data_IF_961532254295
#
_entry.id   IF_961532254295
#
_cell.length_a   1.000
_cell.length_b   1.000
_cell.length_c   1.000
_cell.angle_alpha   90.00
_cell.angle_beta   90.00
_cell.angle_gamma   90.00
#
_symmetry.space_group_name_H-M   'P 1'
#
loop_
_entity.id
_entity.type
_entity.pdbx_description
1 polymer ?
#
# COMPACT_ATOMS: atom_id res chain seq x y z
N UNK A 1 -16.07 -23.06 -20.35
CA UNK A 1 -15.24 -23.33 -18.55
C UNK A 1 -13.97 -24.06 -19.40
N UNK A 2 -13.17 -22.55 -19.12
CA UNK A 2 -11.68 -22.69 -18.70
C UNK A 2 -11.13 -23.69 -17.95
N UNK A 3 -10.40 -24.95 -18.27
CA UNK A 3 -9.90 -25.90 -17.67
C UNK A 3 -9.19 -25.54 -16.56
N UNK A 4 -8.98 -25.02 -15.57
CA UNK A 4 -8.65 -24.53 -14.58
C UNK A 4 -7.49 -25.49 -14.28
N UNK A 5 -6.41 -25.58 -14.65
CA UNK A 5 -5.24 -26.08 -14.32
C UNK A 5 -4.84 -26.15 -12.80
N UNK A 6 -5.12 -27.49 -12.05
CA UNK A 6 -4.59 -27.18 -10.73
C UNK A 6 -3.02 -27.59 -10.27
N UNK A 7 -2.37 -27.65 -11.27
CA UNK A 7 -0.77 -28.43 -11.27
C UNK A 7 -0.03 -26.71 -10.34
N UNK A 8 1.09 -27.06 -9.53
CA UNK A 8 2.04 -26.28 -9.03
C UNK A 8 2.33 -25.37 -9.98
N UNK A 9 2.37 -24.39 -10.80
CA UNK A 9 2.53 -23.02 -11.44
C UNK A 9 4.41 -22.93 -11.30
N UNK A 10 5.06 -22.72 -12.37
CA UNK A 10 6.51 -22.35 -12.17
C UNK A 10 6.06 -20.91 -11.88
N UNK A 11 7.13 -19.89 -11.71
CA UNK A 11 7.25 -18.55 -10.85
C UNK A 11 7.30 -17.87 -12.82
N UNK A 12 7.76 -18.70 -13.81
CA UNK A 12 7.28 -17.56 -14.95
C UNK A 12 5.81 -17.46 -14.96
N UNK A 13 5.36 -18.79 -15.24
CA UNK A 13 3.91 -18.80 -15.15
C UNK A 13 2.72 -17.88 -14.46
N UNK A 14 3.03 -18.00 -12.55
CA UNK A 14 2.52 -17.63 -12.08
C UNK A 14 2.24 -15.49 -12.63
N UNK A 15 3.77 -15.07 -13.08
CA UNK A 15 4.21 -13.73 -13.83
C UNK A 15 3.55 -13.09 -15.01
N UNK A 16 3.72 -14.34 -15.92
CA UNK A 16 2.84 -13.87 -17.09
C UNK A 16 1.19 -14.08 -16.69
N UNK A 17 0.45 -14.39 -15.98
CA UNK A 17 -0.86 -14.67 -15.60
C UNK A 17 -0.94 -13.07 -14.90
N UNK A 18 -0.37 -13.50 -13.80
CA UNK A 18 -0.15 -11.86 -13.23
C UNK A 18 -0.40 -10.60 -14.06
N UNK A 19 0.81 -10.34 -14.93
CA UNK A 19 0.73 -9.28 -15.59
C UNK A 19 -0.73 -9.49 -17.13
N UNK A 20 -0.95 -10.29 -17.24
CA UNK A 20 -2.18 -10.85 -18.59
C UNK A 20 -2.99 -10.28 -17.38
N UNK A 21 -3.61 -10.51 -16.27
CA UNK A 21 -4.64 -10.52 -15.76
C UNK A 21 -4.68 -9.11 -15.42
N UNK A 22 -3.56 -8.35 -15.16
CA UNK A 22 -3.72 -7.10 -15.00
C UNK A 22 -4.00 -6.00 -16.06
N UNK A 23 -2.90 -6.52 -16.79
CA UNK A 23 -2.93 -5.99 -18.14
C UNK A 23 -4.57 -6.12 -18.90
N UNK A 24 -5.29 -7.33 -18.82
CA UNK A 24 -6.54 -7.57 -19.28
C UNK A 24 -7.93 -6.36 -18.70
N UNK A 25 -7.62 -5.92 -17.25
CA UNK A 25 -8.59 -5.48 -16.07
C UNK A 25 -7.53 -4.39 -15.87
N UNK A 26 -6.63 -4.25 -16.45
CA UNK A 26 -6.25 -2.82 -15.99
C UNK A 26 -6.88 -1.59 -15.18
N UNK A 27 -8.22 -1.07 -16.03
CA UNK A 27 -8.75 -0.28 -14.76
C UNK A 27 -9.90 -0.49 -14.51
N UNK A 28 -9.99 -1.57 -13.87
CA UNK A 28 -10.79 -2.18 -12.83
C UNK A 28 -9.36 -2.23 -11.48
N UNK A 29 -8.32 -2.40 -11.59
CA UNK A 29 -7.47 -2.66 -10.95
C UNK A 29 -7.19 -1.37 -10.18
N UNK A 30 -6.84 -0.45 -11.09
CA UNK A 30 -6.79 0.71 -10.80
C UNK A 30 -8.35 1.87 -10.01
N UNK A 31 -9.05 1.87 -10.43
CA UNK A 31 -9.83 1.81 -9.91
C UNK A 31 -10.33 1.93 -8.77
N UNK A 32 -9.86 0.27 -8.25
CA UNK A 32 -9.86 -0.28 -7.01
C UNK A 32 -8.66 0.54 -6.16
N UNK A 33 -7.27 1.08 -6.19
CA UNK A 33 -6.44 0.88 -5.61
C UNK A 33 -6.89 3.17 -6.06
N UNK A 34 -7.29 3.43 -6.80
CA UNK A 34 -6.64 4.83 -6.79
C UNK A 34 -8.12 5.54 -5.95
N UNK A 35 -9.32 4.92 -5.41
CA UNK A 35 -10.53 5.61 -4.88
C UNK A 35 -9.68 5.77 -3.72
N UNK A 36 -9.29 5.09 -3.12
CA UNK A 36 -8.53 4.79 -1.61
C UNK A 36 -7.53 5.81 -1.56
N UNK A 37 -6.21 6.33 -2.73
CA UNK A 37 -6.11 6.64 -2.65
C UNK A 37 -5.90 8.14 -3.06
N UNK A 38 -6.91 8.68 -3.88
CA UNK A 38 -7.25 9.66 -3.62
C UNK A 38 -8.14 10.99 -2.48
N UNK A 39 -8.24 9.72 -1.51
CA UNK A 39 -8.53 10.14 -0.66
C UNK A 39 -7.47 10.37 0.77
N UNK A 40 -6.64 9.67 0.49
CA UNK A 40 -5.25 9.92 1.39
C UNK A 40 -4.76 11.48 0.59
N UNK A 41 -4.55 11.39 -0.95
CA UNK A 41 -4.01 12.43 -1.81
C UNK A 41 -4.89 13.87 -1.57
N UNK A 42 -6.21 13.47 -0.98
CA UNK A 42 -6.66 14.94 -0.60
C UNK A 42 -6.43 15.54 0.47
N UNK A 43 -6.42 14.49 1.37
CA UNK A 43 -6.07 14.47 2.74
C UNK A 43 -4.69 15.44 3.09
N UNK A 44 -3.58 14.62 2.40
CA UNK A 44 -2.40 15.02 2.56
C UNK A 44 -2.04 16.78 1.99
N UNK A 45 -2.94 16.86 0.61
CA UNK A 45 -2.76 18.40 0.12
C UNK A 45 -3.80 19.25 1.25
N UNK A 46 -5.05 18.38 1.84
CA UNK A 46 -5.79 19.67 2.41
C UNK A 46 -4.41 19.95 3.74
N UNK A 47 -3.62 18.95 4.42
CA UNK A 47 -2.69 19.33 5.44
C UNK A 47 -1.67 20.34 4.69
N UNK A 48 -1.12 19.86 4.01
CA UNK A 48 0.07 20.82 2.59
C UNK A 48 -0.52 22.53 3.25
N UNK A 49 -1.51 22.55 2.88
CA UNK A 49 -2.21 23.60 2.61
C UNK A 49 -2.71 24.51 4.19
N UNK A 50 -3.53 23.75 5.08
CA UNK A 50 -3.68 24.10 5.90
C UNK A 50 -2.30 24.47 6.95
N UNK A 51 -1.93 23.58 7.18
CA UNK A 51 -0.54 23.83 7.89
C UNK A 51 0.82 24.20 7.33
N UNK A 52 0.68 23.68 6.03
CA UNK A 52 2.20 24.41 5.02
C UNK A 52 3.18 23.17 5.36
N UNK A 53 3.76 23.04 4.73
CA UNK A 53 5.33 22.19 5.08
C UNK A 53 6.02 22.36 6.19
N UNK A 54 6.12 21.82 7.06
CA UNK A 54 6.63 21.78 8.82
C UNK A 54 8.40 21.78 8.69
N UNK A 55 8.97 21.72 7.50
CA UNK A 55 10.20 21.70 7.08
C UNK A 55 10.49 23.05 6.68
N UNK A 56 9.83 23.91 6.52
CA UNK A 56 10.86 25.02 5.29
C UNK A 56 10.03 26.27 6.20
N UNK A 57 9.15 26.34 7.12
CA UNK A 57 9.27 27.67 7.67
C UNK A 57 10.89 27.50 8.47
N UNK A 58 11.54 28.54 7.90
CA UNK A 58 12.43 28.85 8.89
C UNK A 58 11.70 29.28 9.99
N UNK A 59 12.04 28.47 10.66
CA UNK A 59 11.60 28.45 12.37
C UNK A 59 11.91 30.26 12.67
N UNK A 60 11.35 30.94 12.89
CA UNK A 60 11.36 32.35 13.55
C UNK A 60 11.96 32.18 14.90
N UNK A 61 12.65 31.98 15.78
CA UNK A 61 13.45 31.67 16.89
C UNK A 61 12.02 32.04 18.29
N UNK A 62 11.64 33.78 17.38
CA UNK A 62 10.67 34.29 18.47
C UNK A 62 9.17 33.62 18.26
N UNK A 63 8.83 33.14 16.84
CA UNK A 63 7.20 32.49 16.24
C UNK A 63 7.17 31.16 16.52
N UNK A 64 8.42 30.43 16.92
CA UNK A 64 8.75 29.22 17.27
C UNK A 64 7.89 28.31 18.24
N UNK A 65 7.14 29.05 19.39
CA UNK A 65 5.93 28.22 20.53
C UNK A 65 5.19 28.31 19.60
N UNK A 66 4.88 27.32 18.86
CA UNK A 66 3.75 26.32 18.88
C UNK A 66 2.50 26.49 19.75
N UNK A 67 1.54 27.47 19.71
CA UNK A 67 1.16 27.37 20.80
C UNK A 67 -0.25 25.96 20.90
N UNK A 68 0.31 25.77 22.11
CA UNK A 68 -0.09 24.50 22.60
C UNK A 68 -1.60 23.89 21.74
N UNK A 69 -2.40 24.51 21.11
CA UNK A 69 -3.64 24.39 20.50
C UNK A 69 -3.26 24.04 18.71
N UNK A 70 -2.63 24.60 18.31
CA UNK A 70 -1.71 24.38 17.40
C UNK A 70 -0.96 23.11 17.30
N UNK A 71 0.08 23.06 18.04
CA UNK A 71 0.01 21.52 18.47
C UNK A 71 -0.73 20.06 18.64
N UNK A 72 -2.43 20.56 19.04
CA UNK A 72 -2.97 19.96 19.64
C UNK A 72 -3.91 19.79 18.09
N UNK A 73 -4.23 20.68 17.40
CA UNK A 73 -4.72 20.39 15.97
C UNK A 73 -4.22 19.69 14.83
N UNK A 74 -2.59 19.89 15.35
CA UNK A 74 -1.48 18.83 14.13
C UNK A 74 -1.61 17.72 14.53
N UNK A 75 -1.26 17.24 16.09
CA UNK A 75 -1.70 15.70 16.02
C UNK A 75 -2.95 15.13 16.22
N UNK A 76 -3.86 16.15 16.36
CA UNK A 76 -5.24 15.35 16.03
C UNK A 76 -5.58 15.28 14.28
N UNK A 77 -4.78 16.28 13.67
CA UNK A 77 -5.00 16.15 12.38
C UNK A 77 -3.89 14.85 11.59
N UNK A 78 -3.15 14.59 12.36
CA UNK A 78 -2.19 13.65 11.45
C UNK A 78 -2.92 12.04 12.06
N UNK A 79 -3.03 12.02 13.95
CA UNK A 79 -4.22 11.28 13.94
C UNK A 79 -5.45 10.65 13.09
N UNK A 80 -5.89 11.41 12.61
CA UNK A 80 -6.99 11.29 11.70
C UNK A 80 -6.61 10.85 10.16
N UNK A 81 -5.73 11.81 9.62
CA UNK A 81 -4.79 11.13 8.58
C UNK A 81 -4.59 9.51 8.36
N UNK A 82 -3.65 9.36 9.79
CA UNK A 82 -2.82 7.58 10.05
C UNK A 82 -4.62 6.80 10.01
N UNK A 83 -5.19 7.23 10.51
CA UNK A 83 -6.52 6.47 10.72
C UNK A 83 -7.33 6.13 9.46
N UNK A 84 -7.14 7.61 8.31
CA UNK A 84 -7.79 7.63 7.35
C UNK A 84 -6.58 6.43 6.13
N UNK A 85 -5.80 6.89 6.44
CA UNK A 85 -4.02 5.92 5.62
C UNK A 85 -4.51 4.30 5.51
N UNK A 86 -4.65 4.11 7.01
CA UNK A 86 -4.84 2.46 7.12
C UNK A 86 -6.31 1.92 6.53
N UNK A 87 -7.21 2.73 7.06
CA UNK A 87 -8.43 2.34 6.27
C UNK A 87 -8.23 2.06 4.67
N UNK A 88 -8.21 3.22 4.11
CA UNK A 88 -7.31 3.52 2.48
C UNK A 88 -7.00 2.18 1.98
N UNK A 89 -5.64 2.11 2.62
CA UNK A 89 -4.48 0.49 2.93
C UNK A 89 -5.73 -0.04 2.49
N UNK A 90 -6.50 -0.69 3.37
CA UNK A 90 -7.14 -1.84 3.76
C UNK A 90 -8.09 -2.28 2.77
N UNK A 91 -8.68 -1.16 2.21
CA UNK A 91 -10.30 -0.97 1.34
C UNK A 91 -9.22 -1.58 -0.13
N UNK A 92 -8.41 -0.75 -0.29
CA UNK A 92 -6.88 -1.33 -1.27
C UNK A 92 -6.79 -2.67 -1.75
N UNK A 93 -6.03 -3.02 -0.92
CA UNK A 93 -5.81 -4.61 -0.75
C UNK A 93 -6.70 -5.70 -0.66
N UNK A 94 -7.94 -5.31 0.29
CA UNK A 94 -9.01 -6.42 0.44
C UNK A 94 -9.94 -6.34 -1.05
N UNK A 95 -10.20 -5.49 -1.49
CA UNK A 95 -10.64 -5.35 -2.89
C UNK A 95 -9.84 -5.66 -4.27
N UNK A 96 -8.60 -5.42 -3.97
CA UNK A 96 -7.95 -6.25 -5.12
C UNK A 96 -7.87 -7.54 -4.47
N UNK A 97 -7.01 -8.17 -3.71
CA UNK A 97 -7.93 -9.63 -3.14
C UNK A 97 -9.23 -10.44 -3.70
N UNK A 98 -10.22 -9.80 -3.44
CA UNK A 98 -11.76 -10.25 -4.13
C UNK A 98 -11.47 -9.93 -5.69
N UNK A 99 -11.09 -8.98 -6.15
CA UNK A 99 -11.03 -8.62 -7.72
C UNK A 99 -10.51 -10.00 -8.11
N UNK A 100 -9.19 -10.08 -8.03
CA UNK A 100 -7.97 -11.24 -8.25
C UNK A 100 -9.06 -12.47 -8.40
N UNK A 101 -9.45 -12.74 -7.12
CA UNK A 101 -10.21 -14.06 -6.43
C UNK A 101 -11.48 -14.19 -7.72
N UNK A 102 -12.13 -13.21 -7.92
CA UNK A 102 -13.57 -13.24 -8.84
C UNK A 102 -13.29 -13.55 -10.01
N UNK A 103 -12.12 -13.02 -10.68
CA UNK A 103 -11.28 -12.96 -12.09
C UNK A 103 -10.67 -14.07 -11.99
N UNK A 104 -10.36 -14.75 -11.49
CA UNK A 104 -9.33 -16.21 -11.81
C UNK A 104 -10.71 -17.41 -11.37
N UNK A 105 -11.58 -17.01 -10.89
CA UNK A 105 -12.82 -18.15 -11.08
C UNK A 105 -13.21 -17.51 -12.22
N UNK A 106 -13.09 -17.11 -13.22
CA UNK A 106 -13.96 -16.62 -14.33
C UNK A 106 -15.01 -15.54 -14.20
N UNK A 107 -15.44 -14.73 -13.08
CA UNK A 107 -16.57 -13.70 -12.83
C UNK A 107 -16.35 -12.50 -13.04
N UNK A 108 -17.15 -12.16 -13.26
CA UNK A 108 -17.07 -9.99 -13.47
C UNK A 108 -17.24 -9.69 -12.30
N UNK A 109 -16.39 -8.91 -12.08
CA UNK A 109 -16.67 -7.98 -10.83
C UNK A 109 -16.70 -6.13 -11.15
N UNK A 110 -16.76 -5.66 -10.53
CA UNK A 110 -16.70 -4.46 -10.68
C UNK A 110 -16.09 -3.83 -9.64
N UNK A 111 -15.94 -2.42 -9.60
CA UNK A 111 -14.65 -2.02 -8.26
C UNK A 111 -15.68 -1.63 -7.12
N UNK A 112 -16.66 -1.10 -7.26
CA UNK A 112 -18.35 -1.23 -6.57
C UNK A 112 -18.36 -2.49 -5.63
N UNK A 113 -18.26 -3.44 -5.76
CA UNK A 113 -18.63 -4.67 -6.09
C UNK A 113 -17.15 -5.69 -4.89
N UNK A 114 -16.32 -5.28 -5.59
CA UNK A 114 -14.93 -5.53 -4.66
C UNK A 114 -14.58 -5.03 -3.61
N UNK A 115 -14.48 -3.57 -3.94
CA UNK A 115 -15.03 -2.19 -2.80
C UNK A 115 -15.94 -2.35 -1.29
N UNK A 116 -17.08 -2.83 -1.83
CA UNK A 116 -18.64 -3.39 -1.00
C UNK A 116 -18.54 -4.54 0.00
N UNK A 117 -17.47 -5.64 -0.69
CA UNK A 117 -17.43 -6.75 0.32
C UNK A 117 -16.55 -6.66 1.58
N UNK A 118 -15.61 -5.41 1.28
CA UNK A 118 -14.73 -4.98 2.68
C UNK A 118 -15.45 -4.57 3.50
N UNK A 119 -16.89 -4.07 3.40
CA UNK A 119 -17.72 -3.30 4.81
C UNK A 119 -17.51 -3.95 5.95
N UNK A 120 -17.76 -5.42 5.45
CA UNK A 120 -18.05 -6.51 6.51
C UNK A 120 -16.93 -7.16 7.20
N UNK A 121 -15.38 -6.93 6.31
CA UNK A 121 -14.49 -7.63 6.57
C UNK A 121 -13.51 -6.48 7.21
N UNK A 122 -13.32 -5.48 6.73
CA UNK A 122 -12.37 -4.19 7.54
C UNK A 122 -12.13 -4.70 8.64
N UNK A 123 -12.59 -4.64 10.09
CA UNK A 123 -12.62 -4.80 10.94
C UNK A 123 -11.48 -6.03 10.94
N UNK A 124 -11.70 -7.11 10.74
CA UNK A 124 -11.08 -8.76 10.37
C UNK A 124 -9.48 -8.09 10.18
N UNK A 125 -9.62 -7.78 8.71
CA UNK A 125 -8.58 -7.58 8.39
C UNK A 125 -7.42 -6.41 8.60
N UNK A 126 -8.34 -5.49 9.45
CA UNK A 126 -7.18 -4.34 10.30
C UNK A 126 -6.29 -5.41 11.27
N UNK A 127 -7.46 -6.49 11.95
CA UNK A 127 -6.43 -7.24 12.77
C UNK A 127 -5.28 -8.06 12.33
N UNK A 128 -5.60 -8.42 10.97
CA UNK A 128 -4.69 -9.51 10.42
C UNK A 128 -3.55 -8.99 9.91
N UNK A 129 -3.59 -7.32 9.00
CA UNK A 129 -2.55 -6.34 9.19
C UNK A 129 -1.96 -6.20 10.39
N UNK A 130 -2.48 -5.63 11.58
CA UNK A 130 -1.33 -5.22 12.65
C UNK A 130 -1.13 -6.67 13.35
N UNK A 131 -1.45 -7.67 13.19
CA UNK A 131 -0.61 -8.85 13.97
C UNK A 131 0.27 -9.06 12.92
N UNK A 132 0.54 -9.00 11.59
CA UNK A 132 0.89 -9.43 10.63
C UNK A 132 2.58 -8.17 10.57
N UNK A 133 2.00 -7.01 10.87
CA UNK A 133 2.72 -6.13 10.99
C UNK A 133 3.72 -5.93 12.09
N UNK A 134 3.17 -6.55 13.37
CA UNK A 134 4.22 -6.73 14.49
C UNK A 134 5.22 -7.90 13.97
N UNK A 135 4.08 -9.22 13.89
CA UNK A 135 5.23 -10.18 13.78
C UNK A 135 6.10 -9.99 12.72
N UNK A 136 6.65 -9.01 11.83
CA UNK A 136 7.49 -8.97 10.69
C UNK A 136 8.20 -7.96 11.26
N UNK A 137 7.38 -6.61 11.85
CA UNK A 137 8.29 -5.48 12.36
C UNK A 137 9.45 -6.09 13.45
N UNK A 138 8.49 -7.12 14.43
CA UNK A 138 9.52 -7.39 15.88
C UNK A 138 10.65 -8.10 15.31
N UNK A 139 10.59 -9.50 13.53
CA UNK A 139 10.87 -9.81 13.52
C UNK A 139 12.63 -8.98 13.00
N UNK A 140 12.16 -8.26 12.19
CA UNK A 140 12.98 -7.21 11.70
C UNK A 140 13.50 -6.45 12.56
N UNK A 141 13.18 -6.07 13.47
CA UNK A 141 14.25 -5.59 14.68
C UNK A 141 14.68 -5.99 15.62
N UNK A 142 14.58 -7.56 15.78
CA UNK A 142 15.52 -8.15 15.98
C UNK A 142 17.03 -8.53 14.94
N UNK A 143 16.53 -8.67 13.96
CA UNK A 143 17.56 -8.79 12.72
C UNK A 143 17.01 -8.60 11.42
N UNK A 144 17.12 -8.18 9.96
CA UNK A 144 16.86 -8.05 8.71
C UNK A 144 16.59 -9.17 8.01
N UNK A 145 17.55 -10.35 8.57
CA UNK A 145 17.56 -11.71 7.84
C UNK A 145 15.92 -12.06 8.07
N UNK A 146 15.71 -12.82 10.06
CA UNK A 146 14.53 -12.95 9.95
C UNK A 146 13.17 -12.82 9.99
N UNK A 147 13.80 -11.00 9.42
CA UNK A 147 12.07 -10.09 9.24
C UNK A 147 11.73 -10.47 7.60
N UNK A 148 12.75 -10.29 6.64
CA UNK A 148 12.27 -10.82 5.30
C UNK A 148 12.28 -12.06 5.15
N UNK A 149 12.66 -13.19 6.13
CA UNK A 149 11.66 -14.41 5.71
C UNK A 149 10.35 -14.87 6.51
N UNK A 150 10.21 -13.97 7.71
CA UNK A 150 8.92 -14.16 8.00
C UNK A 150 8.19 -13.53 6.96
N UNK A 151 8.94 -12.07 6.24
CA UNK A 151 7.52 -11.58 5.52
C UNK A 151 7.01 -12.47 4.29
N UNK A 152 8.38 -13.28 3.91
CA UNK A 152 8.04 -13.95 3.08
C UNK A 152 6.79 -15.45 3.22
N UNK A 153 6.81 -15.52 4.17
CA UNK A 153 6.15 -16.80 5.13
C UNK A 153 4.81 -16.24 5.29
N UNK A 154 4.86 -15.38 5.50
CA UNK A 154 3.13 -14.54 5.41
C UNK A 154 2.91 -13.66 4.27
N UNK A 155 3.10 -14.00 3.25
CA UNK A 155 2.65 -13.41 2.00
C UNK A 155 1.04 -13.16 1.45
N UNK A 156 0.57 -14.46 1.98
CA UNK A 156 -0.80 -15.06 1.52
C UNK A 156 -1.28 -15.04 2.64
N UNK A 157 -1.04 -14.34 3.81
CA UNK A 157 -1.84 -14.47 4.90
C UNK A 157 -3.29 -13.42 5.12
N UNK A 158 -2.99 -12.11 4.17
CA UNK A 158 -4.00 -11.47 3.94
C UNK A 158 -5.16 -12.06 3.02
N UNK A 159 -4.53 -12.99 1.91
CA UNK A 159 -5.64 -13.75 0.95
C UNK A 159 -6.16 -14.69 1.70
N UNK A 160 -5.33 -15.38 2.73
CA UNK A 160 -5.66 -16.54 3.61
C UNK A 160 -7.03 -15.93 4.50
N UNK A 161 -6.53 -14.68 4.99
CA UNK A 161 -7.87 -14.10 5.93
C UNK A 161 -9.43 -14.24 5.15
N UNK A 162 -9.01 -13.30 4.33
CA UNK A 162 -9.97 -12.74 3.70
C UNK A 162 -11.27 -13.55 2.39
N UNK A 163 -10.44 -15.07 2.05
CA UNK A 163 -11.06 -15.90 1.09
C UNK A 163 -11.09 -17.02 1.52
N UNK A 164 -10.91 -17.83 3.14
CA UNK A 164 -11.13 -18.73 4.06
C UNK A 164 -11.75 -17.83 5.46
N UNK A 165 -12.18 -16.91 5.36
CA UNK A 165 -12.54 -16.60 6.35
C UNK A 165 -12.79 -16.79 7.59
N UNK A 166 -10.77 -16.77 7.50
CA UNK A 166 -9.87 -17.12 8.92
C UNK A 166 -9.63 -15.52 9.86
N UNK A 167 -9.85 -15.54 11.07
CA UNK A 167 -9.22 -14.85 12.00
C UNK A 167 -7.64 -14.46 12.21
N UNK A 168 -7.37 -13.48 12.90
CA UNK A 168 -5.85 -13.16 12.68
C UNK A 168 -4.94 -14.08 12.89
N UNK A 169 -4.71 -14.73 14.13
CA UNK A 169 -3.72 -15.46 14.42
C UNK A 169 -3.69 -16.59 13.25
N UNK A 170 -5.43 -17.46 12.96
CA UNK A 170 -5.20 -18.36 12.24
C UNK A 170 -5.07 -18.44 10.84
N UNK A 171 -4.92 -17.17 10.30
CA UNK A 171 -4.56 -16.96 8.76
C UNK A 171 -2.95 -16.69 8.79
N UNK A 172 -2.41 -16.43 10.07
CA UNK A 172 -0.75 -16.63 10.08
C UNK A 172 -0.73 -17.86 10.11
N UNK A 173 -0.87 -19.04 11.02
CA UNK A 173 -1.17 -20.51 10.53
C UNK A 173 -0.97 -20.73 9.24
N UNK A 174 -2.22 -20.81 9.02
CA UNK A 174 -2.32 -21.30 7.63
C UNK A 174 -1.48 -20.53 6.23
N UNK A 175 -0.78 -19.07 6.36
CA UNK A 175 0.36 -18.81 5.42
C UNK A 175 1.39 -19.62 6.32
N UNK A 176 1.56 -19.60 6.83
CA UNK A 176 3.02 -20.70 6.88
C UNK A 176 2.43 -22.03 6.39
N UNK A 177 1.62 -22.56 6.57
CA UNK A 177 1.21 -23.68 6.08
C UNK A 177 1.71 -23.81 4.43
N UNK A 178 1.05 -22.67 3.89
CA UNK A 178 0.42 -22.43 2.26
C UNK A 178 2.28 -22.49 1.30
N UNK A 179 3.27 -21.77 2.60
CA UNK A 179 4.17 -21.23 1.87
C UNK A 179 5.78 -21.96 2.46
N UNK A 180 5.13 -23.25 2.98
CA UNK A 180 6.27 -23.62 3.72
C UNK A 180 7.70 -24.40 2.59
N UNK A 181 7.32 -24.70 1.36
CA UNK A 181 8.05 -25.47 0.20
C UNK A 181 8.02 -24.14 -0.59
N UNK A 182 7.65 -23.06 -0.36
CA UNK A 182 8.10 -21.97 -1.38
C UNK A 182 7.93 -20.47 -0.91
N UNK A 183 8.73 -20.29 0.19
CA UNK A 183 9.20 -19.34 1.13
C UNK A 183 10.15 -18.63 -0.39
N UNK A 184 10.87 -19.64 -0.91
CA UNK A 184 11.93 -18.93 -2.04
C UNK A 184 11.46 -18.10 -2.98
N UNK A 185 10.18 -18.75 -3.60
CA UNK A 185 9.36 -17.77 -4.78
C UNK A 185 8.67 -16.72 -4.35
N UNK A 186 8.11 -16.63 -3.14
CA UNK A 186 7.77 -15.31 -2.34
C UNK A 186 9.01 -14.12 -2.13
N UNK A 187 10.36 -14.53 -1.87
CA UNK A 187 11.10 -13.78 -2.35
C UNK A 187 11.34 -13.30 -3.63
N UNK A 188 11.14 -13.80 -4.24
CA UNK A 188 11.54 -13.74 -5.91
C UNK A 188 10.08 -12.77 -6.28
N UNK A 189 9.28 -12.96 -5.89
CA UNK A 189 7.74 -12.11 -5.67
C UNK A 189 8.15 -10.72 -5.55
N UNK A 190 8.74 -10.56 -4.29
CA UNK A 190 8.56 -9.11 -3.39
C UNK A 190 9.60 -9.02 -4.14
N UNK A 191 11.18 -9.31 -4.62
CA UNK A 191 11.94 -8.41 -5.27
C UNK A 191 11.83 -8.19 -6.85
N UNK A 192 10.77 -8.71 -7.10
CA UNK A 192 10.38 -7.98 -8.38
C UNK A 192 9.47 -6.91 -8.21
N UNK A 193 8.65 -6.71 -7.13
CA UNK A 193 8.04 -5.99 -6.59
C UNK A 193 8.75 -4.82 -6.55
N UNK A 194 9.63 -4.91 -5.31
CA UNK A 194 10.70 -4.08 -5.17
C UNK A 194 10.83 -3.22 -6.14
N UNK A 195 11.43 -4.01 -7.65
CA UNK A 195 12.35 -3.42 -8.72
C UNK A 195 10.61 -2.52 -9.69
N UNK A 196 10.12 -3.44 -9.26
CA UNK A 196 8.57 -2.15 -10.21
C UNK A 196 8.45 -0.89 -9.26
N UNK A 197 8.21 -1.32 -7.91
CA UNK A 197 8.03 0.19 -6.93
C UNK A 197 9.45 1.09 -7.30
N UNK A 198 10.64 0.97 -7.45
CA UNK A 198 11.66 1.86 -7.54
C UNK A 198 11.38 2.29 -8.90
N UNK A 199 11.01 1.69 -10.11
CA UNK A 199 10.87 2.04 -11.38
C UNK A 199 9.82 2.89 -11.64
N UNK A 200 8.66 2.56 -11.15
CA UNK A 200 7.31 3.50 -10.69
C UNK A 200 7.62 4.86 -9.70
N UNK A 201 8.34 4.75 -8.85
CA UNK A 201 9.05 6.02 -8.20
C UNK A 201 9.85 6.88 -8.76
N UNK A 202 11.14 5.73 -9.60
CA UNK A 202 11.64 6.72 -10.03
C UNK A 202 11.12 7.22 -11.45
N UNK A 203 9.82 7.50 -11.89
CA UNK A 203 9.61 8.28 -13.12
C UNK A 203 8.64 9.26 -12.45
N UNK A 204 7.87 9.06 -11.41
CA UNK A 204 6.38 9.38 -10.77
C UNK A 204 6.37 10.56 -10.03
N UNK A 205 7.70 10.28 -8.75
CA UNK A 205 7.95 10.54 -7.88
C UNK A 205 9.54 11.51 -7.52
N UNK A 206 10.46 10.53 -8.21
CA UNK A 206 11.63 11.14 -7.79
C UNK A 206 12.04 12.43 -8.37
N UNK A 207 11.49 12.78 -9.75
CA UNK A 207 11.85 14.10 -10.51
C UNK A 207 11.18 15.08 -9.58
N UNK A 208 9.83 15.29 -9.05
CA UNK A 208 9.37 16.09 -8.22
C UNK A 208 9.93 16.14 -6.65
N UNK A 209 10.69 15.11 -5.95
CA UNK A 209 11.28 15.43 -4.77
C UNK A 209 12.62 15.92 -4.83
N UNK A 210 13.73 15.64 -5.94
CA UNK A 210 14.40 16.31 -6.50
C UNK A 210 14.60 17.79 -6.65
N UNK A 211 12.97 18.51 -6.96
CA UNK A 211 12.64 19.57 -7.28
C UNK A 211 12.29 20.42 -5.65
N UNK A 212 11.88 19.46 -5.17
CA UNK A 212 11.40 19.97 -3.22
C UNK A 212 12.84 20.19 -2.54
N UNK A 213 13.62 19.53 -3.20
CA UNK A 213 15.26 19.23 -2.29
C UNK A 213 15.64 20.87 -2.92
N UNK A 214 15.51 21.01 -4.06
CA UNK A 214 16.19 22.19 -4.93
C UNK A 214 15.53 23.65 -4.51
N UNK A 215 14.31 23.41 -4.13
CA UNK A 215 13.79 24.42 -3.87
C UNK A 215 13.76 24.79 -2.49
N UNK A 216 14.21 23.83 -1.42
CA UNK A 216 14.37 24.20 -0.09
C UNK A 216 15.83 24.65 -0.34
N UNK A 217 16.31 24.96 -1.16
CA UNK A 217 17.36 25.92 -0.73
C UNK A 217 18.05 27.05 -1.41
N UNK A 218 16.98 27.47 -2.89
CA UNK A 218 16.83 28.47 -3.58
C UNK A 218 15.70 29.55 -3.44
N UNK A 219 14.51 28.50 -3.59
CA UNK A 219 13.40 28.73 -3.85
C UNK A 219 12.13 28.67 -2.95
N UNK A 220 12.29 29.28 -1.57
CA UNK A 220 11.44 28.39 -0.18
C UNK A 220 9.88 28.98 -0.91
N UNK A 221 9.72 29.84 -2.00
CA UNK A 221 8.23 29.85 -2.10
C UNK A 221 7.49 29.14 -3.17
N UNK A 222 8.48 28.66 -4.03
CA UNK A 222 7.79 27.24 -5.17
C UNK A 222 7.70 25.96 -4.36
N UNK A 223 8.45 26.12 -3.18
CA UNK A 223 8.61 24.42 -2.47
C UNK A 223 7.31 23.98 -2.02
N UNK A 224 5.78 24.73 -1.11
CA UNK A 224 4.70 24.23 -1.25
C UNK A 224 4.36 23.42 -2.83
N UNK A 225 4.44 23.74 -3.95
CA UNK A 225 4.18 23.49 -5.47
C UNK A 225 4.68 22.25 -5.49
N UNK A 226 5.99 22.29 -5.23
CA UNK A 226 7.10 20.99 -5.48
C UNK A 226 6.55 19.44 -4.86
N UNK A 227 6.21 20.23 -3.17
CA UNK A 227 5.87 19.32 -2.33
C UNK A 227 4.75 18.79 -3.11
N UNK A 228 3.69 19.07 -3.39
CA UNK A 228 2.10 19.22 -3.58
C UNK A 228 2.31 17.91 -5.18
N UNK A 229 3.65 18.46 -5.95
CA UNK A 229 3.45 17.59 -7.34
C UNK A 229 3.96 16.01 -6.45
N UNK A 230 5.42 15.93 -6.13
CA UNK A 230 5.91 15.00 -5.47
C UNK A 230 4.99 13.72 -5.02
N UNK A 231 3.57 14.58 -4.05
CA UNK A 231 2.43 13.70 -3.14
C UNK A 231 1.80 13.16 -4.43
N UNK A 232 1.35 13.41 -5.50
CA UNK A 232 0.75 13.28 -6.82
C UNK A 232 1.17 12.48 -7.37
N UNK A 233 2.58 12.82 -7.71
CA UNK A 233 3.29 11.41 -8.21
C UNK A 233 3.68 10.17 -7.24
N UNK A 234 4.00 10.43 -6.24
CA UNK A 234 3.95 9.36 -5.14
C UNK A 234 2.87 8.81 -5.33
N UNK A 235 1.19 9.23 -4.91
CA UNK A 235 -0.04 8.79 -4.99
C UNK A 235 -0.34 7.68 -6.88
N UNK A 236 0.31 8.47 -7.70
CA UNK A 236 0.64 7.64 -8.99
C UNK A 236 1.17 6.37 -8.99
N UNK A 237 2.40 6.49 -8.68
CA UNK A 237 3.34 5.49 -8.55
C UNK A 237 2.85 4.19 -7.68
N UNK A 238 1.90 4.33 -6.61
CA UNK A 238 1.11 3.64 -5.29
C UNK A 238 0.29 3.22 -5.87
N UNK A 239 -0.71 3.76 -6.94
CA UNK A 239 -1.84 3.03 -7.30
C UNK A 239 -1.53 2.14 -9.01
N UNK A 240 -0.62 2.28 -9.71
CA UNK A 240 0.13 1.66 -10.85
C UNK A 240 1.29 0.01 -9.87
N UNK A 241 2.06 0.31 -9.00
CA UNK A 241 2.30 -0.86 -8.50
C UNK A 241 2.15 -1.46 -7.62
N UNK A 242 0.71 -0.88 -6.54
CA UNK A 242 0.34 -1.81 -5.53
C UNK A 242 -0.84 -3.25 -6.12
N UNK A 243 -1.31 -3.02 -7.13
CA UNK A 243 -2.30 -4.21 -7.90
C UNK A 243 -1.23 -5.22 -8.31
N UNK A 244 -0.01 -4.69 -8.38
CA UNK A 244 0.77 -6.34 -8.67
C UNK A 244 1.68 -6.71 -7.87
N UNK A 245 1.99 -6.26 -6.64
CA UNK A 245 1.66 -7.58 -5.37
C UNK A 245 1.05 -8.07 -5.52
N UNK A 246 -0.56 -7.66 -5.14
CA UNK A 246 -1.68 -8.21 -4.29
C UNK A 246 -2.52 -9.53 -5.63
#
# INVERSE_FOLDING_TARGET
MSNIDLRPLSLGEILDRTFSLYRNNFLLFIGITAIPQLLILSLHLAQLFLFGYVGTTRVDPTRAALSGDMIFVAVLAGLLGFVAYIGAYLFAQGGTVFAVSDLYLGRTTTIGQSLGRMRGEALSLFGVTLLNGIAIGGATLLLIIPGIWLACRLIVCVPAALLENLGPADSLGRSFELTDDSAGRSFVIYLIYFVVAIIAGAIFNYPFSFMVALSSLRHPEALRMWVAFAQIGQSVAEVVATPILL
#
